data_IF_144578549124
#
_entry.id   IF_144578549124
#
_cell.length_a   1.000
_cell.length_b   1.000
_cell.length_c   1.000
_cell.angle_alpha   90.00
_cell.angle_beta   90.00
_cell.angle_gamma   90.00
#
_symmetry.space_group_name_H-M   'P 1'
#
loop_
_entity.id
_entity.type
_entity.pdbx_description
1 polymer ?
#
# COMPACT_ATOMS: atom_id res chain seq x y z
N UNK A 1 -7.45 23.93 0.79
CA UNK A 1 -6.86 22.36 1.28
C UNK A 1 -6.48 22.69 2.55
N UNK A 2 -6.65 21.43 3.62
CA UNK A 2 -5.91 21.60 4.48
C UNK A 2 -4.34 21.35 4.19
N UNK A 3 -3.89 22.23 4.70
CA UNK A 3 -2.30 21.38 4.79
C UNK A 3 -1.86 20.36 5.78
N UNK A 4 -0.59 19.57 5.59
CA UNK A 4 0.16 18.93 6.06
C UNK A 4 0.70 19.78 7.45
N UNK A 5 0.55 19.17 8.43
CA UNK A 5 1.64 19.71 9.48
C UNK A 5 3.37 19.57 9.09
N UNK A 6 3.94 20.07 9.85
CA UNK A 6 5.30 20.26 9.02
C UNK A 6 6.09 18.56 10.06
N UNK A 7 5.44 18.21 10.92
CA UNK A 7 5.46 16.61 11.38
C UNK A 7 5.29 15.67 10.59
N UNK A 8 4.22 16.18 9.70
CA UNK A 8 2.99 14.84 8.67
C UNK A 8 3.91 14.90 7.37
N UNK A 9 4.57 16.46 7.29
CA UNK A 9 5.56 16.54 6.19
C UNK A 9 6.91 15.51 5.91
N UNK A 10 7.22 15.74 7.21
CA UNK A 10 8.49 15.16 7.47
C UNK A 10 8.58 13.86 7.58
N UNK A 11 7.38 12.96 8.08
CA UNK A 11 6.87 11.53 8.03
C UNK A 11 6.70 10.86 6.49
N UNK A 12 6.07 11.95 5.46
CA UNK A 12 5.67 11.36 4.68
C UNK A 12 6.79 11.52 3.31
N UNK A 13 7.90 12.86 3.61
CA UNK A 13 9.23 12.57 3.33
C UNK A 13 10.03 10.69 3.47
N UNK A 14 10.02 10.60 4.99
CA UNK A 14 10.43 9.37 5.16
C UNK A 14 9.78 8.35 4.19
N UNK A 15 8.94 8.17 4.11
CA UNK A 15 8.24 7.38 3.49
C UNK A 15 8.63 7.86 1.80
N UNK A 16 8.57 8.30 0.87
CA UNK A 16 9.12 8.16 -0.02
C UNK A 16 10.54 8.05 -0.12
N UNK A 17 11.30 8.68 1.01
CA UNK A 17 12.67 8.24 0.36
C UNK A 17 12.56 6.60 0.85
N UNK A 18 12.25 5.91 1.79
CA UNK A 18 11.78 4.44 1.59
C UNK A 18 11.36 3.69 0.54
N UNK A 19 10.65 4.49 -0.69
CA UNK A 19 10.16 4.38 -2.09
C UNK A 19 11.28 4.34 -2.47
N UNK A 20 12.32 5.27 -2.69
CA UNK A 20 13.41 6.28 -3.54
C UNK A 20 13.84 5.46 -4.94
N UNK A 21 13.81 3.89 -4.58
CA UNK A 21 14.11 2.94 -5.60
C UNK A 21 12.98 3.18 -6.72
N UNK A 22 11.88 2.73 -6.13
CA UNK A 22 10.77 2.69 -7.03
C UNK A 22 10.26 3.52 -7.61
N UNK A 23 10.46 4.78 -6.72
CA UNK A 23 10.38 6.59 -8.08
C UNK A 23 10.87 6.28 -8.93
N UNK A 24 11.73 5.91 -9.26
CA UNK A 24 12.79 5.93 -10.52
C UNK A 24 12.41 6.39 -12.03
N UNK A 25 11.24 6.27 -12.09
CA UNK A 25 10.31 6.02 -13.14
C UNK A 25 9.96 7.51 -13.40
N UNK A 26 10.60 8.21 -14.64
CA UNK A 26 9.77 9.67 -14.82
C UNK A 26 8.18 9.43 -15.04
N UNK A 27 7.33 8.36 -15.44
CA UNK A 27 5.81 8.88 -15.81
C UNK A 27 5.21 7.46 -14.74
N UNK A 28 6.00 7.69 -13.58
CA UNK A 28 5.40 7.43 -12.12
C UNK A 28 3.76 7.38 -12.04
N UNK A 29 3.03 6.93 -11.32
CA UNK A 29 1.42 7.10 -11.42
C UNK A 29 1.36 7.67 -9.94
N UNK A 30 2.18 7.80 -9.03
CA UNK A 30 1.89 9.29 -8.22
C UNK A 30 2.42 10.52 -8.70
N UNK A 31 1.06 11.29 -8.25
CA UNK A 31 1.39 12.86 -8.89
C UNK A 31 1.59 13.95 -7.34
N UNK A 32 0.91 13.37 -6.25
CA UNK A 32 0.58 14.22 -5.39
C UNK A 32 0.08 13.39 -4.35
N UNK A 33 0.53 14.09 -3.23
CA UNK A 33 -0.64 13.51 -1.40
C UNK A 33 -1.43 14.42 -0.93
N UNK A 34 -2.30 14.65 -1.25
CA UNK A 34 -3.21 15.39 -0.27
C UNK A 34 -3.88 15.16 0.81
N UNK A 35 -4.28 16.38 1.64
CA UNK A 35 -5.09 16.11 3.08
C UNK A 35 -6.37 16.41 3.13
N UNK A 36 -7.34 15.93 3.64
CA UNK A 36 -8.78 15.66 3.79
C UNK A 36 -9.06 15.74 5.46
N UNK A 37 -10.30 15.98 6.31
CA UNK A 37 -10.41 15.47 7.07
C UNK A 37 -11.29 14.53 7.18
N UNK A 38 -11.84 14.08 6.23
CA UNK A 38 -12.80 12.90 6.10
C UNK A 38 -12.80 12.27 4.65
N UNK A 39 -12.77 10.94 4.57
CA UNK A 39 -13.19 10.18 3.23
C UNK A 39 -14.38 10.14 3.06
N UNK A 40 -14.55 9.86 1.71
CA UNK A 40 -16.01 9.44 0.90
C UNK A 40 -16.75 8.11 0.75
N UNK A 41 -17.13 8.04 1.43
CA UNK A 41 -17.93 6.79 1.41
C UNK A 41 -17.96 6.10 -0.37
N UNK A 42 -17.50 4.90 -0.41
CA UNK A 42 -17.73 4.78 -2.01
C UNK A 42 -18.67 3.72 -1.84
N UNK A 43 -19.54 3.03 -0.92
CA UNK A 43 -20.03 1.83 -1.03
C UNK A 43 -21.55 1.74 -0.56
N UNK A 44 -21.86 3.00 0.19
CA UNK A 44 -22.82 3.40 0.77
C UNK A 44 -23.65 4.59 -0.30
N UNK A 45 -25.05 4.07 -0.20
CA UNK A 45 -26.11 4.96 -0.66
C UNK A 45 -25.42 6.44 -0.50
N UNK A 46 -25.29 7.81 -0.76
CA UNK A 46 -25.44 8.98 -1.36
C UNK A 46 -24.18 9.31 -0.84
N UNK A 47 -22.70 9.20 -1.29
CA UNK A 47 -21.44 9.92 -0.49
C UNK A 47 -21.14 10.06 0.63
N UNK A 48 -21.72 9.44 1.84
CA UNK A 48 -21.55 10.23 3.18
C UNK A 48 -20.30 10.44 3.33
N UNK A 49 -19.75 11.65 3.95
CA UNK A 49 -18.39 11.74 4.77
C UNK A 49 -17.89 11.04 5.85
N UNK A 50 -17.47 10.21 5.68
CA UNK A 50 -16.79 9.46 7.25
C UNK A 50 -15.06 9.66 7.76
N UNK A 51 -15.38 9.14 8.75
CA UNK A 51 -14.10 9.24 9.52
C UNK A 51 -12.82 7.98 9.68
N UNK A 52 -13.69 7.13 9.34
CA UNK A 52 -12.74 5.69 9.47
C UNK A 52 -11.92 5.36 8.45
N UNK A 53 -12.02 5.73 7.43
CA UNK A 53 -11.23 5.12 6.18
C UNK A 53 -9.87 6.71 6.53
N UNK A 54 -8.52 5.50 6.27
CA UNK A 54 -7.16 6.61 7.13
C UNK A 54 -6.34 7.41 5.53
N UNK A 55 -6.62 6.47 4.45
CA UNK A 55 -6.21 6.94 3.54
C UNK A 55 -6.77 6.58 2.08
N UNK A 56 -6.69 7.06 1.33
CA UNK A 56 -7.33 6.18 -0.44
C UNK A 56 -6.28 6.94 -1.70
N UNK A 57 -6.25 5.83 -2.12
CA UNK A 57 -5.19 6.19 -3.62
C UNK A 57 -6.70 6.41 -4.85
N UNK A 58 -6.62 7.32 -5.47
CA UNK A 58 -7.04 8.12 -6.57
C UNK A 58 -5.97 7.47 -8.07
N UNK A 59 -6.20 6.82 -8.49
CA UNK A 59 -5.77 6.37 -9.91
C UNK A 59 -5.80 7.55 -10.98
N UNK A 60 -7.23 7.83 -11.05
CA UNK A 60 -7.31 8.93 -12.19
C UNK A 60 -6.11 10.12 -12.09
N UNK A 61 -6.35 10.31 -11.02
CA UNK A 61 -5.18 11.66 -11.13
C UNK A 61 -4.40 12.00 -9.96
N UNK A 62 -4.00 10.72 -10.26
CA UNK A 62 -2.39 10.13 -9.53
C UNK A 62 -2.10 10.84 -8.18
N UNK A 63 -3.39 10.84 -7.26
CA UNK A 63 -3.50 11.48 -5.96
C UNK A 63 -3.34 10.54 -4.68
N UNK A 64 -2.88 10.40 -3.66
CA UNK A 64 -3.06 9.81 -2.65
C UNK A 64 -4.10 10.79 -1.99
N UNK A 65 -4.99 10.50 -1.24
CA UNK A 65 -5.74 11.58 0.14
C UNK A 65 -5.47 11.22 1.66
N UNK A 66 -5.13 11.30 2.46
CA UNK A 66 -4.81 11.17 3.81
C UNK A 66 -6.09 12.06 4.39
N UNK A 67 -6.42 10.94 5.64
CA UNK A 67 -7.72 12.02 6.51
C UNK A 67 -7.31 12.42 7.44
N UNK A 68 -8.04 12.87 8.71
CA UNK A 68 -7.27 12.52 9.94
C UNK A 68 -7.52 11.66 10.70
N UNK A 69 -7.56 10.27 10.26
CA UNK A 69 -7.61 8.97 11.04
C UNK A 69 -6.60 8.76 10.60
N UNK A 70 -5.69 9.51 9.46
CA UNK A 70 -4.59 8.44 8.99
C UNK A 70 -3.71 8.23 10.47
N UNK A 71 -3.58 8.93 11.76
CA UNK A 71 -2.88 8.47 12.84
C UNK A 71 -3.34 7.40 13.78
N UNK A 72 -4.53 6.86 13.07
CA UNK A 72 -5.43 6.07 14.63
C UNK A 72 -5.39 5.12 14.39
N UNK A 73 -4.25 4.55 15.87
CA UNK A 73 -3.50 3.07 15.76
C UNK A 73 -4.41 1.54 15.70
N UNK A 74 -4.92 1.54 14.31
CA UNK A 74 -5.24 0.11 14.14
C UNK A 74 -3.98 -0.70 13.60
N UNK A 75 -3.20 -0.95 12.87
CA UNK A 75 -1.89 -1.45 12.40
C UNK A 75 -0.86 -1.03 13.65
N UNK A 76 -0.43 -0.17 13.83
CA UNK A 76 0.50 0.25 14.98
C UNK A 76 -0.12 0.69 16.24
N UNK A 77 0.15 0.43 17.67
CA UNK A 77 -0.13 1.08 19.02
C UNK A 77 0.66 2.54 18.56
N UNK A 78 1.32 2.94 17.98
CA UNK A 78 2.43 4.05 17.89
C UNK A 78 1.42 5.04 16.87
N UNK A 79 1.04 6.00 17.12
CA UNK A 79 0.12 7.11 16.06
C UNK A 79 1.39 7.47 15.11
N UNK A 80 2.73 7.58 15.53
CA UNK A 80 3.52 8.09 14.58
C UNK A 80 3.76 7.35 13.44
N UNK A 81 4.05 6.07 13.97
CA UNK A 81 3.97 4.83 13.09
C UNK A 81 2.90 4.73 12.55
N UNK A 82 1.66 4.47 12.94
CA UNK A 82 0.32 4.49 12.44
C UNK A 82 0.23 5.58 11.02
N UNK A 83 1.09 6.47 11.09
CA UNK A 83 0.55 7.52 10.45
C UNK A 83 1.25 6.97 8.84
N UNK A 84 2.69 6.80 9.56
CA UNK A 84 4.07 6.20 7.86
C UNK A 84 3.12 5.00 7.28
N UNK A 85 2.29 4.00 8.59
CA UNK A 85 2.35 3.00 7.89
C UNK A 85 0.93 3.22 6.91
N UNK A 86 -0.07 4.02 7.09
CA UNK A 86 -0.95 3.89 6.20
C UNK A 86 -0.26 5.17 4.62
N UNK A 87 0.50 5.98 4.90
CA UNK A 87 1.00 6.66 3.78
C UNK A 87 2.03 5.72 3.04
N UNK A 88 2.36 4.26 3.77
CA UNK A 88 3.40 3.48 2.82
C UNK A 88 2.45 2.33 2.25
N UNK A 89 1.10 2.03 2.86
CA UNK A 89 0.22 1.46 2.61
C UNK A 89 -0.62 1.65 1.23
N UNK A 90 -0.85 3.42 0.93
CA UNK A 90 -1.27 4.22 -0.05
C UNK A 90 -0.73 4.21 -1.13
N UNK A 91 0.58 4.39 -0.62
CA UNK A 91 1.79 4.40 -1.55
C UNK A 91 1.95 3.23 -2.48
N UNK A 92 1.73 2.09 -1.82
CA UNK A 92 2.07 0.85 -2.77
C UNK A 92 0.57 0.22 -3.31
N UNK A 93 -0.62 1.04 -3.22
CA UNK A 93 -1.54 0.88 -4.28
C UNK A 93 -1.24 2.15 -5.74
N UNK A 94 -0.58 3.27 -5.33
CA UNK A 94 -0.31 3.88 -6.67
C UNK A 94 1.30 3.26 -6.96
N UNK A 95 2.06 2.79 -6.96
CA UNK A 95 3.23 2.53 -6.97
C UNK A 95 3.30 0.76 -8.07
N UNK A 96 2.41 -0.08 -7.37
CA UNK A 96 2.51 -1.20 -7.37
C UNK A 96 0.81 -2.38 -8.16
N UNK A 97 0.10 -1.31 -7.78
CA UNK A 97 -1.23 -2.37 -8.64
C UNK A 97 -1.27 -1.97 -10.19
N UNK A 98 -1.60 -0.98 -10.63
CA UNK A 98 -1.29 -1.07 -11.82
C UNK A 98 -0.18 -0.54 -12.42
N UNK A 99 0.74 -0.35 -12.09
CA UNK A 99 2.07 0.37 -12.22
C UNK A 99 2.90 -1.02 -11.83
N UNK A 100 4.27 -1.65 -12.58
CA UNK A 100 5.44 -2.21 -12.42
C UNK A 100 6.59 -1.21 -12.59
N UNK A 101 7.18 -0.84 -11.13
CA UNK A 101 8.41 0.03 -11.17
C UNK A 101 9.56 -0.39 -11.56
N UNK A 102 9.35 -2.07 -11.99
CA UNK A 102 10.59 -2.27 -12.79
C UNK A 102 10.99 -1.77 -13.67
N UNK A 103 9.93 -2.33 -14.18
CA UNK A 103 9.96 -1.98 -16.23
C UNK A 103 8.58 -0.58 -16.29
N UNK A 104 8.99 0.39 -15.12
CA UNK A 104 8.31 1.89 -15.68
C UNK A 104 6.63 1.97 -16.50
N UNK A 105 6.12 0.67 -16.60
CA UNK A 105 4.79 0.21 -17.32
C UNK A 105 3.79 0.49 -16.72
N UNK A 106 2.52 1.25 -16.90
CA UNK A 106 1.48 1.02 -16.66
C UNK A 106 0.59 -0.03 -17.17
N UNK A 107 -0.58 -0.44 -16.16
CA UNK A 107 -1.63 -1.49 -16.75
C UNK A 107 -2.84 -0.79 -16.57
N UNK A 108 -3.82 -1.44 -17.24
CA UNK A 108 -5.29 -1.23 -17.02
C UNK A 108 -5.67 -1.71 -16.14
N UNK A 109 -5.08 -2.79 -15.94
CA UNK A 109 -5.88 -3.91 -14.41
C UNK A 109 -4.68 -4.01 -14.03
N UNK A 110 -4.41 -4.53 -12.17
CA UNK A 110 -3.59 -4.85 -11.73
C UNK A 110 -3.28 -6.75 -11.80
N UNK A 111 -4.47 -7.34 -12.72
CA UNK A 111 -3.92 -8.87 -13.16
C UNK A 111 -3.42 -8.64 -14.30
N UNK A 112 -3.30 -7.55 -15.12
CA UNK A 112 -2.20 -7.60 -16.79
C UNK A 112 -0.72 -7.20 -16.03
N UNK A 113 -0.70 -6.42 -14.75
CA UNK A 113 0.56 -6.10 -14.28
C UNK A 113 1.53 -7.22 -14.14
N UNK A 114 2.71 -7.49 -14.70
CA UNK A 114 3.59 -9.05 -14.05
C UNK A 114 4.32 -8.99 -12.87
N UNK A 115 4.20 -7.79 -12.27
CA UNK A 115 4.38 -7.44 -10.47
C UNK A 115 3.47 -8.63 -9.36
N UNK A 116 2.18 -8.17 -10.03
CA UNK A 116 0.81 -8.60 -9.37
C UNK A 116 0.61 -10.02 -9.78
N UNK A 117 1.00 -10.66 -11.00
CA UNK A 117 0.66 -12.08 -11.30
C UNK A 117 1.78 -12.50 -10.43
N UNK A 118 3.12 -12.47 -10.45
CA UNK A 118 4.55 -12.73 -9.55
C UNK A 118 3.97 -13.01 -8.19
N UNK A 119 3.62 -11.40 -7.66
CA UNK A 119 3.12 -11.51 -6.20
C UNK A 119 1.84 -12.26 -5.35
N UNK A 120 0.58 -12.79 -6.31
CA UNK A 120 -0.81 -13.43 -6.65
C UNK A 120 0.56 -15.25 -6.30
N UNK A 121 0.76 -15.17 -7.20
CA UNK A 121 1.53 -16.58 -7.14
C UNK A 121 2.39 -16.59 -6.12
N UNK A 122 2.92 -15.91 -5.16
CA UNK A 122 3.86 -15.79 -4.17
C UNK A 122 3.09 -16.01 -3.39
N UNK A 123 2.09 -15.21 -3.27
CA UNK A 123 0.91 -15.19 -1.86
C UNK A 123 0.19 -15.88 -1.85
N UNK A 124 0.04 -17.23 -3.10
CA UNK A 124 -1.14 -17.64 -2.76
C UNK A 124 -2.35 -17.55 -3.49
N UNK A 125 -2.66 -16.18 -3.70
CA UNK A 125 -3.64 -15.91 -4.47
C UNK A 125 -4.12 -16.23 -6.09
N UNK A 126 -5.35 -16.96 -6.18
CA UNK A 126 -5.34 -17.85 -7.90
C UNK A 126 -5.56 -16.87 -8.62
N UNK A 127 -5.38 -17.18 -9.64
CA UNK A 127 -5.02 -16.30 -11.11
C UNK A 127 -6.24 -14.75 -10.92
N UNK A 128 -7.35 -14.67 -11.11
CA UNK A 128 -8.27 -14.02 -10.41
C UNK A 128 -8.27 -13.00 -9.24
N UNK A 129 -7.32 -13.33 -8.81
CA UNK A 129 -6.95 -12.67 -7.36
C UNK A 129 -8.60 -12.62 -6.06
N UNK A 130 -9.40 -13.78 -6.48
CA UNK A 130 -10.34 -13.88 -5.80
C UNK A 130 -10.38 -14.57 -4.37
N UNK A 131 -9.58 -15.28 -4.59
CA UNK A 131 -9.13 -16.93 -3.22
C UNK A 131 -7.99 -16.89 -3.29
N UNK A 132 -8.01 -16.96 -1.87
CA UNK A 132 -6.56 -17.04 -0.94
C UNK A 132 -6.64 -18.35 -0.72
N UNK A 133 -5.50 -18.71 -1.05
CA UNK A 133 -4.74 -20.19 -0.39
C UNK A 133 -3.54 -19.82 0.73
N UNK A 134 -4.18 -19.96 2.17
CA UNK A 134 -3.01 -19.48 3.35
C UNK A 134 -2.92 -20.96 3.54
N UNK A 135 -1.01 -21.20 3.80
CA UNK A 135 -0.76 -22.83 4.69
C UNK A 135 -0.64 -22.16 5.92
N UNK A 136 -0.15 -22.92 7.09
CA UNK A 136 0.37 -22.86 8.47
C UNK A 136 1.38 -22.12 8.84
N UNK A 137 2.21 -21.94 7.48
CA UNK A 137 3.58 -21.31 7.88
C UNK A 137 3.55 -19.83 6.84
N UNK A 138 2.34 -19.69 5.98
CA UNK A 138 2.34 -18.10 5.25
C UNK A 138 0.74 -17.86 5.42
N UNK A 139 0.45 -16.73 5.92
CA UNK A 139 -1.04 -16.48 5.57
C UNK A 139 -0.99 -14.72 5.27
N UNK A 140 -1.80 -14.72 5.28
CA UNK A 140 -2.18 -13.18 4.90
C UNK A 140 -1.29 -12.33 6.14
N UNK A 141 -0.64 -11.20 5.78
CA UNK A 141 0.06 -10.20 6.83
C UNK A 141 -0.85 -9.82 8.01
N UNK A 142 -2.16 -9.44 7.42
CA UNK A 142 -3.38 -8.63 8.41
C UNK A 142 -4.75 -9.40 7.61
N UNK A 143 -5.97 -9.51 8.58
CA UNK A 143 -7.24 -9.84 8.08
C UNK A 143 -7.84 -8.55 6.95
N UNK A 144 -7.12 -7.74 6.66
CA UNK A 144 -7.65 -6.48 6.04
C UNK A 144 -6.99 -6.95 5.01
N UNK A 145 -5.67 -7.73 4.72
CA UNK A 145 -4.69 -8.07 3.14
C UNK A 145 -5.82 -9.07 2.84
N UNK A 146 -6.70 -10.24 3.75
CA UNK A 146 -7.55 -10.92 2.98
C UNK A 146 -8.59 -10.49 1.90
N UNK A 147 -8.61 -9.59 1.85
CA UNK A 147 -9.26 -8.57 1.01
C UNK A 147 -9.23 -8.87 -0.28
N UNK A 148 -8.48 -8.45 -1.14
CA UNK A 148 -7.59 -8.48 -2.51
C UNK A 148 -6.33 -8.87 -2.38
N UNK A 149 -5.93 -9.08 -3.53
CA UNK A 149 -4.05 -9.08 -3.46
C UNK A 149 -3.65 -7.76 -3.53
N UNK A 150 -4.33 -6.38 -3.93
CA UNK A 150 -3.66 -5.14 -3.97
C UNK A 150 -3.74 -4.86 -2.17
N UNK A 151 -4.69 -5.19 -2.10
CA UNK A 151 -5.12 -4.68 0.07
C UNK A 151 -3.54 -5.82 0.33
N UNK A 152 -3.37 -6.85 0.08
CA UNK A 152 -2.19 -7.71 0.75
C UNK A 152 -1.10 -7.51 0.20
N UNK A 153 -0.70 -6.70 -0.88
CA UNK A 153 0.43 -6.63 -1.08
C UNK A 153 0.76 -4.82 -0.49
N UNK A 154 -0.31 -4.22 -0.06
CA UNK A 154 -0.30 -2.85 0.37
C UNK A 154 0.01 -2.97 2.12
N UNK A 155 -0.47 -4.36 2.36
CA UNK A 155 -0.37 -4.66 4.39
C UNK A 155 0.86 -4.96 4.03
N UNK A 156 1.26 -6.29 3.25
CA UNK A 156 2.83 -6.45 3.65
C UNK A 156 3.41 -5.40 3.19
N UNK A 157 3.32 -4.70 2.50
CA UNK A 157 4.59 -3.60 2.63
C UNK A 157 4.59 -2.34 2.91
N UNK A 158 3.44 -2.23 3.86
CA UNK A 158 3.79 -1.61 5.32
C UNK A 158 4.38 -2.09 6.08
N UNK A 159 4.03 -3.48 6.34
CA UNK A 159 4.46 -4.43 7.63
C UNK A 159 5.83 -4.60 7.22
N UNK A 160 6.65 -4.53 6.16
CA UNK A 160 7.79 -5.13 5.79
C UNK A 160 8.77 -3.75 6.06
N UNK A 161 8.49 -2.70 5.85
CA UNK A 161 8.93 -1.01 5.73
C UNK A 161 8.90 -0.69 7.53
N UNK A 162 8.25 -1.28 8.51
CA UNK A 162 8.11 -0.66 9.92
C UNK A 162 8.16 -2.46 10.87
N UNK A 163 7.57 -3.05 10.58
CA UNK A 163 7.48 -4.53 11.11
C UNK A 163 8.37 -5.10 10.76
N UNK A 164 9.13 -5.74 9.68
CA UNK A 164 9.97 -6.50 8.68
C UNK A 164 9.92 -7.95 9.78
N UNK A 165 9.91 -8.03 10.95
CA UNK A 165 10.00 -9.31 11.78
C UNK A 165 8.61 -9.70 11.99
N UNK A 166 7.72 -9.13 12.15
CA UNK A 166 6.29 -9.82 12.18
C UNK A 166 5.94 -9.96 10.90
N UNK A 167 6.24 -9.49 9.68
CA UNK A 167 5.85 -10.09 8.19
C UNK A 167 6.26 -11.04 8.01
N UNK A 168 7.96 -11.10 7.81
CA UNK A 168 9.06 -12.26 8.12
C UNK A 168 8.23 -13.67 8.90
N UNK A 169 7.62 -13.26 10.34
CA UNK A 169 6.96 -14.34 10.75
C UNK A 169 6.26 -14.84 10.77
N UNK A 170 5.16 -14.15 10.14
CA UNK A 170 3.77 -14.75 9.64
C UNK A 170 3.72 -15.16 8.29
N UNK A 171 4.32 -14.39 7.36
CA UNK A 171 4.56 -14.63 5.99
C UNK A 171 5.56 -14.32 4.96
N UNK A 172 6.16 -15.60 5.11
CA UNK A 172 8.43 -15.28 4.81
C UNK A 172 7.78 -15.44 3.48
N UNK A 173 7.13 -15.42 2.59
CA UNK A 173 7.25 -15.64 1.07
C UNK A 173 6.70 -14.19 0.59
N UNK A 174 5.74 -13.49 1.21
CA UNK A 174 5.34 -12.04 1.29
C UNK A 174 6.52 -10.81 1.57
N UNK A 175 7.25 -11.21 2.64
CA UNK A 175 8.17 -10.69 2.95
C UNK A 175 9.89 -10.65 2.09
N UNK A 176 9.90 -11.76 1.95
CA UNK A 176 11.12 -12.65 0.58
C UNK A 176 10.51 -11.45 -0.60
N UNK A 177 9.51 -11.40 -1.04
CA UNK A 177 9.10 -10.69 -2.50
C UNK A 177 9.16 -9.22 -2.46
N UNK A 178 8.92 -8.88 -1.31
CA UNK A 178 8.53 -7.28 -1.26
C UNK A 178 9.99 -6.88 -0.88
N UNK A 179 11.26 -7.71 0.20
CA UNK A 179 12.85 -7.50 -0.24
C UNK A 179 13.38 -7.30 -1.15
N UNK A 180 13.16 -8.47 -2.17
CA UNK A 180 13.89 -8.45 -3.22
C UNK A 180 13.23 -6.95 -4.20
N UNK A 181 12.12 -6.51 -4.12
CA UNK A 181 11.57 -5.23 -4.70
C UNK A 181 12.25 -4.06 -4.23
N UNK A 182 12.37 -4.66 -3.34
CA UNK A 182 13.01 -3.05 -2.09
C UNK A 182 14.38 -2.91 -2.67
N UNK A 183 15.28 -4.22 -2.51
CA UNK A 183 16.75 -4.64 -2.66
C UNK A 183 17.25 -4.85 -3.68
N UNK A 184 16.59 -5.45 -4.79
CA UNK A 184 17.08 -5.70 -6.11
C UNK A 184 18.22 -5.09 -6.70
N UNK A 185 19.61 -5.03 -6.81
CA UNK A 185 19.77 -4.50 -7.87
C UNK A 185 20.06 -5.11 -8.91
N UNK A 186 19.16 -5.24 -10.13
CA UNK A 186 19.06 -5.09 -11.23
C UNK A 186 19.39 -4.18 -12.05
#
# INVERSE_FOLDING_TARGET
MIKFTDKETKKIQEVLNKYQRLLKCKKQQLQQIGRTNKAITKNKAGCVAETDTMGEWFKDNGTIVLTDSASTGSDFKDSAKQFRGTVAHEMSHAMMNNFDPRTCKSYTNYRKNPLMKEYMKVAGWNVTGTTLTETATDKAPTNYGKTNPKEDLAEATMLYLYEPETLKSRSPKRYKFIKELFEDKK
#
